data_IF_308244029569
#
_entry.id   IF_308244029569
#
_cell.length_a   1.000
_cell.length_b   1.000
_cell.length_c   1.000
_cell.angle_alpha   90.00
_cell.angle_beta   90.00
_cell.angle_gamma   90.00
#
_symmetry.space_group_name_H-M   'P 1'
#
loop_
_entity.id
_entity.type
_entity.pdbx_description
1 polymer ?
#
# COMPACT_ATOMS: atom_id res chain seq x y z
N UNK A 1 15.19 6.90 8.40
CA UNK A 1 14.61 6.91 7.46
C UNK A 1 14.15 5.65 6.81
N UNK A 2 13.11 4.84 7.15
CA UNK A 2 12.64 3.69 7.02
C UNK A 2 12.48 3.36 5.64
N UNK A 3 13.40 2.18 4.97
CA UNK A 3 13.48 1.83 3.55
C UNK A 3 12.09 0.97 3.34
N UNK A 4 11.37 0.80 4.16
CA UNK A 4 9.79 0.13 4.32
C UNK A 4 9.24 1.25 3.28
N UNK A 5 9.10 2.30 3.71
CA UNK A 5 8.32 3.46 3.06
C UNK A 5 8.77 3.75 1.78
N UNK A 6 10.44 3.69 1.55
CA UNK A 6 10.99 3.91 0.11
C UNK A 6 10.83 3.20 -0.98
N UNK A 7 10.08 1.86 -0.58
CA UNK A 7 9.87 0.53 -1.17
C UNK A 7 8.22 0.27 -1.96
N UNK A 8 7.63 0.90 -0.84
CA UNK A 8 6.31 0.64 -1.21
C UNK A 8 5.47 0.40 -2.78
N UNK A 9 6.54 1.64 -3.28
CA UNK A 9 5.75 1.56 -5.31
C UNK A 9 7.00 -0.17 -5.60
N UNK A 10 8.26 -0.26 -5.35
CA UNK A 10 8.92 -1.70 -5.91
C UNK A 10 8.10 -2.62 -5.43
N UNK A 11 7.45 -3.27 -3.92
CA UNK A 11 6.63 -4.17 -3.12
C UNK A 11 5.41 -4.04 -4.37
N UNK A 12 4.72 -3.11 -4.47
CA UNK A 12 3.58 -3.20 -5.39
C UNK A 12 4.24 -3.37 -6.70
N UNK A 13 5.42 -3.02 -7.65
CA UNK A 13 4.87 -3.51 -8.64
C UNK A 13 5.40 -5.25 -8.76
N UNK A 14 6.19 -5.55 -8.10
CA UNK A 14 6.55 -6.95 -8.18
C UNK A 14 5.80 -7.78 -7.49
N UNK A 15 5.02 -7.45 -6.71
CA UNK A 15 3.74 -8.76 -5.70
C UNK A 15 2.81 -7.75 -5.40
N UNK A 16 1.87 -7.57 -6.23
CA UNK A 16 0.85 -7.11 -6.45
C UNK A 16 -0.77 -7.68 -5.10
N UNK A 17 -0.22 -9.00 -5.53
CA UNK A 17 -1.29 -9.90 -4.01
C UNK A 17 -0.96 -8.88 -2.80
N UNK A 18 0.72 -8.49 -2.46
CA UNK A 18 0.17 -7.49 -0.89
C UNK A 18 -0.83 -6.38 -1.18
N UNK A 19 -1.17 -5.95 -1.90
CA UNK A 19 -2.54 -4.96 -1.93
C UNK A 19 -3.72 -5.67 -2.49
N UNK A 20 -3.85 -6.93 -2.17
CA UNK A 20 -5.45 -7.67 -2.62
C UNK A 20 -6.09 -7.19 -1.36
N UNK A 21 -5.71 -7.62 -0.07
CA UNK A 21 -6.74 -7.69 1.17
C UNK A 21 -6.00 -6.61 2.06
N UNK A 22 -6.55 -6.24 3.10
CA UNK A 22 -5.96 -5.19 4.06
C UNK A 22 -5.30 -5.38 5.00
N UNK A 23 -5.64 -7.13 5.47
CA UNK A 23 -4.99 -8.03 6.49
C UNK A 23 -3.61 -8.31 6.03
N UNK A 24 -3.51 -9.01 5.02
CA UNK A 24 -2.47 -9.27 4.05
C UNK A 24 -0.97 -7.95 3.97
N UNK A 25 -1.82 -6.33 3.66
CA UNK A 25 -1.33 -5.68 3.70
C UNK A 25 -0.65 -5.19 4.62
N UNK A 26 -1.23 -5.14 5.78
CA UNK A 26 -1.24 -5.27 6.96
C UNK A 26 -0.51 -5.75 7.97
N UNK A 27 0.22 -7.10 7.87
CA UNK A 27 0.78 -8.24 8.26
C UNK A 27 2.44 -8.13 6.79
N UNK A 28 2.52 -7.31 5.93
CA UNK A 28 3.32 -7.76 5.48
C UNK A 28 4.25 -6.14 5.89
N UNK A 29 3.13 -4.75 6.18
CA UNK A 29 4.11 -3.81 6.26
C UNK A 29 4.32 -3.23 8.03
N UNK A 30 4.20 -4.91 8.58
CA UNK A 30 3.75 -4.93 10.33
C UNK A 30 3.38 -3.12 10.69
N UNK A 31 2.00 -3.59 10.37
CA UNK A 31 1.02 -1.89 10.45
C UNK A 31 0.96 -2.06 11.84
N UNK A 32 0.80 -2.80 12.90
CA UNK A 32 0.62 -2.85 14.02
C UNK A 32 1.67 -1.97 14.59
N UNK A 33 2.78 -2.26 14.53
CA UNK A 33 4.17 -1.72 14.97
C UNK A 33 4.84 -0.15 14.88
N UNK A 34 3.73 0.05 13.68
CA UNK A 34 3.98 2.00 13.02
C UNK A 34 3.85 2.61 13.58
N UNK A 35 4.59 3.88 13.73
CA UNK A 35 3.85 5.32 14.10
C UNK A 35 2.31 5.73 13.20
N UNK A 36 1.70 6.66 14.41
CA UNK A 36 0.73 7.05 13.41
C UNK A 36 0.76 7.47 11.95
N UNK A 37 2.32 8.39 12.29
CA UNK A 37 2.76 9.34 10.91
C UNK A 37 2.74 8.02 9.69
N UNK A 38 3.59 6.86 10.27
CA UNK A 38 4.12 5.71 8.95
C UNK A 38 2.64 5.20 8.81
N UNK A 39 1.45 5.02 9.66
CA UNK A 39 0.24 4.13 9.05
C UNK A 39 -0.60 4.97 8.15
N UNK A 40 -0.54 6.50 9.08
CA UNK A 40 -1.09 7.67 7.76
C UNK A 40 -0.24 7.61 5.91
N UNK A 41 0.49 7.50 6.03
CA UNK A 41 1.44 7.39 4.65
C UNK A 41 1.31 5.75 4.12
N UNK A 42 1.14 4.59 4.57
CA UNK A 42 0.57 3.24 4.53
C UNK A 42 -0.73 3.71 3.85
N UNK A 43 -1.64 4.02 4.44
CA UNK A 43 -3.08 4.41 4.00
C UNK A 43 -3.35 4.93 2.63
N UNK A 44 -2.53 6.36 2.73
CA UNK A 44 -2.52 6.88 1.74
C UNK A 44 -1.77 6.53 0.45
N UNK A 45 -1.05 5.95 0.84
CA UNK A 45 -0.46 4.90 -0.59
C UNK A 45 -1.80 3.99 -1.12
N UNK A 46 -2.29 2.82 0.16
CA UNK A 46 -2.73 2.24 -0.49
C UNK A 46 -4.56 2.71 -1.43
N UNK A 47 -4.83 3.92 -0.50
CA UNK A 47 -5.85 4.85 -1.22
C UNK A 47 -5.61 5.60 -2.70
N UNK A 48 -4.68 5.71 -2.81
CA UNK A 48 -4.25 6.30 -4.02
C UNK A 48 -4.51 4.81 -5.52
N UNK A 49 -3.81 3.90 -4.97
CA UNK A 49 -3.96 2.36 -5.77
C UNK A 49 -5.08 1.72 -6.12
N UNK A 50 -5.89 2.11 -4.42
CA UNK A 50 -7.60 2.01 -5.30
C UNK A 50 -7.98 2.44 -5.88
N UNK A 51 -7.75 4.39 -5.75
CA UNK A 51 -8.46 4.91 -6.86
C UNK A 51 -8.14 5.29 -7.91
N UNK A 52 -6.51 5.11 -7.87
CA UNK A 52 -5.98 4.05 -9.32
C UNK A 52 -6.31 3.27 -10.54
N UNK A 53 -6.64 1.87 -9.39
CA UNK A 53 -7.43 0.84 -10.08
C UNK A 53 -9.12 0.98 -10.58
N UNK A 54 -9.58 1.53 -10.31
CA UNK A 54 -10.80 2.37 -10.18
C UNK A 54 -11.14 3.24 -10.98
N UNK A 55 -10.14 4.24 -11.38
CA UNK A 55 -10.44 4.68 -12.84
C UNK A 55 -9.59 4.38 -14.00
N UNK A 56 -8.76 2.97 -13.66
CA UNK A 56 -8.31 2.10 -14.95
C UNK A 56 -9.65 1.91 -15.61
N UNK A 57 -10.23 1.23 -14.21
CA UNK A 57 -11.89 0.02 -14.58
C UNK A 57 -13.02 1.43 -15.53
N UNK A 58 -12.73 2.84 -15.17
CA UNK A 58 -13.57 3.42 -15.93
C UNK A 58 -13.38 4.02 -17.40
N UNK A 59 -12.05 3.40 -17.26
CA UNK A 59 -11.76 4.32 -19.01
C UNK A 59 -11.95 2.93 -19.99
N UNK A 60 -12.41 1.83 -19.91
CA UNK A 60 -12.91 0.60 -21.01
C UNK A 60 -14.47 0.80 -21.21
#
# INVERSE_FOLDING_TARGET
>A
MNEITNNLNAHWKNNPEYFRDRDTYNQIFHYSERSDQQKALLDSYRKKKEDTQTAQRYNT
#
